data_IF_947615023040
#
_entry.id   IF_947615023040
#
_cell.length_a   1.000
_cell.length_b   1.000
_cell.length_c   1.000
_cell.angle_alpha   90.00
_cell.angle_beta   90.00
_cell.angle_gamma   90.00
#
_symmetry.space_group_name_H-M   'P 1'
#
loop_
_entity.id
_entity.type
_entity.pdbx_description
1 polymer ?
#
# COMPACT_ATOMS: atom_id res chain seq x y z
N UNK A 1 3.62 46.16 34.99
CA UNK A 1 2.73 46.29 33.96
C UNK A 1 3.82 46.24 32.44
N UNK A 2 3.03 45.13 31.63
CA UNK A 2 3.66 44.30 30.75
C UNK A 2 4.87 43.79 30.06
N UNK A 3 5.44 42.89 29.63
CA UNK A 3 4.19 41.90 28.64
C UNK A 3 6.19 40.49 28.33
N UNK A 4 5.84 39.55 28.33
CA UNK A 4 6.71 39.09 27.17
C UNK A 4 5.93 38.19 26.38
N UNK A 5 6.52 38.36 25.05
CA UNK A 5 6.29 38.13 23.75
C UNK A 5 7.43 36.81 23.82
N UNK A 6 7.04 35.34 23.67
CA UNK A 6 8.17 34.59 22.62
C UNK A 6 7.41 33.61 22.29
N UNK A 7 6.82 33.49 21.01
CA UNK A 7 6.03 32.54 20.15
C UNK A 7 6.73 32.18 19.48
N UNK A 8 7.48 30.39 19.76
CA UNK A 8 7.93 29.62 19.54
C UNK A 8 6.90 29.53 17.79
N UNK A 9 6.70 30.17 16.98
CA UNK A 9 6.29 29.50 15.88
C UNK A 9 7.32 28.56 14.82
N UNK A 10 7.00 26.88 15.16
CA UNK A 10 7.56 26.36 14.15
C UNK A 10 6.79 26.07 12.78
N UNK A 11 8.15 26.45 11.94
CA UNK A 11 7.40 26.66 10.55
C UNK A 11 7.55 25.13 10.29
N UNK A 12 6.69 24.36 9.53
CA UNK A 12 6.68 23.49 8.62
C UNK A 12 6.54 23.85 7.37
N UNK A 13 7.90 23.13 6.56
CA UNK A 13 7.80 23.26 5.62
C UNK A 13 7.29 22.14 4.78
N UNK A 14 5.98 22.41 4.22
CA UNK A 14 5.62 21.77 3.35
C UNK A 14 6.14 20.55 2.20
N UNK A 15 6.36 19.74 1.81
CA UNK A 15 7.00 19.13 0.78
C UNK A 15 5.91 18.58 0.06
N UNK A 16 5.82 19.16 -1.46
CA UNK A 16 4.97 18.82 -2.20
C UNK A 16 5.84 17.95 -3.14
N UNK A 17 5.11 16.52 -2.46
CA UNK A 17 5.70 15.41 -3.49
C UNK A 17 5.40 15.73 -5.03
N UNK A 18 6.65 15.98 -5.61
CA UNK A 18 6.48 16.39 -7.11
C UNK A 18 6.52 13.84 -7.37
N UNK A 19 5.56 13.65 -7.82
CA UNK A 19 5.29 12.54 -8.78
C UNK A 19 5.92 12.65 -10.07
N UNK A 20 7.57 11.86 -10.07
CA UNK A 20 8.41 11.64 -11.28
C UNK A 20 7.23 11.47 -12.70
N UNK A 21 6.93 12.66 -13.35
CA UNK A 21 6.81 11.70 -14.40
C UNK A 21 8.13 11.30 -15.26
N UNK A 22 7.46 10.02 -15.87
CA UNK A 22 8.23 9.20 -16.91
C UNK A 22 7.99 9.72 -18.13
N UNK A 23 8.89 10.60 -18.68
CA UNK A 23 8.96 10.97 -20.46
C UNK A 23 9.27 9.53 -20.98
N UNK A 24 8.48 9.09 -22.00
CA UNK A 24 9.24 7.97 -22.86
C UNK A 24 9.20 9.19 -24.13
N UNK A 25 10.46 8.83 -24.68
CA UNK A 25 11.44 9.15 -25.69
C UNK A 25 11.03 8.68 -27.17
N UNK A 26 9.90 9.57 -28.15
CA UNK A 26 9.25 9.11 -29.21
C UNK A 26 10.52 9.62 -30.38
N UNK A 27 11.21 8.53 -30.64
CA UNK A 27 12.02 8.82 -32.03
C UNK A 27 11.54 8.23 -33.51
N UNK A 28 10.75 9.59 -34.28
CA UNK A 28 10.57 9.53 -35.59
C UNK A 28 11.68 10.06 -36.56
N UNK A 29 11.39 9.31 -37.44
CA UNK A 29 12.27 9.42 -38.87
C UNK A 29 11.62 8.79 -40.36
N UNK A 30 11.05 9.55 -40.45
CA UNK A 30 11.42 10.43 -42.28
C UNK A 30 11.06 9.28 -43.08
N UNK A 31 10.39 9.16 -44.30
CA UNK A 31 10.01 9.42 -45.47
C UNK A 31 11.26 9.27 -46.44
N UNK A 32 11.26 8.97 -47.86
CA UNK A 32 10.56 8.94 -49.10
C UNK A 32 11.03 8.30 -50.64
N UNK A 33 10.32 8.45 -51.94
CA UNK A 33 9.69 7.62 -52.23
C UNK A 33 10.16 7.13 -53.68
N UNK A 34 9.54 6.09 -54.48
CA UNK A 34 10.23 5.37 -55.64
C UNK A 34 9.07 5.19 -57.12
N UNK A 35 8.38 5.53 -57.46
CA UNK A 35 7.55 5.17 -58.77
C UNK A 35 8.44 4.13 -60.38
N UNK A 36 6.96 3.67 -60.40
CA UNK A 36 7.11 3.26 -61.99
C UNK A 36 6.10 2.00 -62.36
N UNK A 37 4.87 2.63 -63.41
CA UNK A 37 4.30 2.38 -64.24
C UNK A 37 4.49 1.12 -64.88
N UNK A 38 3.88 0.04 -65.25
CA UNK A 38 3.53 -0.65 -66.63
C UNK A 38 2.29 -1.36 -66.39
N UNK A 39 1.64 -1.49 -67.75
CA UNK A 39 0.52 -1.75 -68.53
C UNK A 39 0.29 -3.10 -68.44
N UNK A 40 -0.89 -4.12 -68.20
CA UNK A 40 -1.59 -4.85 -68.96
C UNK A 40 -1.44 -6.13 -69.55
N UNK A 41 -1.96 -7.24 -68.72
CA UNK A 41 -3.68 -7.16 -69.53
C UNK A 41 -4.54 -8.09 -68.65
N UNK A 42 -5.56 -7.94 -68.80
CA UNK A 42 -6.99 -8.14 -68.22
C UNK A 42 -7.24 -10.29 -68.39
N UNK A 43 -7.09 -10.80 -66.83
CA UNK A 43 -7.35 -11.92 -67.20
C UNK A 43 -8.65 -11.92 -65.99
N UNK A 44 -9.97 -12.37 -66.24
CA UNK A 44 -10.69 -12.45 -65.20
C UNK A 44 -10.76 -13.82 -64.25
N UNK A 45 -10.63 -13.98 -63.29
CA UNK A 45 -10.49 -15.09 -62.21
C UNK A 45 -11.62 -15.36 -61.40
N UNK A 46 -12.97 -16.32 -61.61
CA UNK A 46 -13.79 -17.29 -61.04
C UNK A 46 -13.67 -16.26 -59.38
N UNK A 47 -14.58 -15.97 -58.98
CA UNK A 47 -14.82 -15.65 -57.64
C UNK A 47 -14.77 -17.27 -56.68
N UNK A 48 -13.52 -17.44 -55.91
CA UNK A 48 -13.46 -18.06 -55.13
C UNK A 48 -13.57 -17.53 -53.67
N UNK A 49 -14.99 -17.96 -53.06
CA UNK A 49 -14.72 -17.23 -51.51
C UNK A 49 -13.30 -17.44 -51.11
N UNK A 50 -12.59 -16.15 -50.51
CA UNK A 50 -11.93 -16.32 -49.84
C UNK A 50 -12.48 -16.24 -48.31
N UNK A 51 -11.26 -17.20 -47.69
CA UNK A 51 -11.58 -17.29 -46.15
C UNK A 51 -12.10 -15.96 -45.49
N UNK A 52 -13.91 -15.20 -44.98
CA UNK A 52 -13.58 -14.62 -44.49
C UNK A 52 -12.31 -14.18 -43.16
N UNK A 53 -11.23 -13.35 -43.55
CA UNK A 53 -10.33 -12.82 -42.36
C UNK A 53 -11.15 -12.58 -41.44
N UNK A 54 -11.15 -13.12 -40.04
CA UNK A 54 -11.58 -12.47 -39.19
C UNK A 54 -10.85 -11.66 -38.15
N UNK A 55 -10.88 -10.16 -38.44
CA UNK A 55 -9.99 -9.94 -37.57
C UNK A 55 -10.05 -9.77 -36.43
N UNK A 56 -8.48 -10.19 -35.65
CA UNK A 56 -8.20 -9.97 -34.73
C UNK A 56 -8.72 -8.85 -34.25
N UNK A 57 -8.99 -9.30 -33.29
CA UNK A 57 -9.92 -7.62 -32.21
C UNK A 57 -8.26 -7.30 -31.76
N UNK A 58 -8.72 -6.04 -32.24
CA UNK A 58 -7.50 -4.57 -31.44
C UNK A 58 -7.57 -4.78 -29.81
N UNK A 59 -6.19 -4.72 -29.37
CA UNK A 59 -6.35 -4.94 -28.51
C UNK A 59 -6.70 -3.35 -27.47
N UNK A 60 -6.90 -3.92 -26.27
CA UNK A 60 -7.89 -2.64 -25.79
C UNK A 60 -6.67 -1.38 -25.13
N UNK A 61 -7.29 -1.04 -25.82
CA UNK A 61 -6.41 0.60 -25.73
C UNK A 61 -6.01 0.82 -24.52
N UNK A 62 -5.94 1.32 -23.48
CA UNK A 62 -6.47 1.35 -21.99
C UNK A 62 -6.78 0.32 -21.59
N UNK A 63 -6.10 -0.63 -21.39
CA UNK A 63 -6.95 -1.55 -20.09
C UNK A 63 -7.39 -1.39 -18.89
N UNK A 64 -6.19 -1.01 -18.36
CA UNK A 64 -6.01 -0.04 -16.76
C UNK A 64 -6.88 0.70 -16.32
N UNK A 65 -7.76 1.28 -16.77
CA UNK A 65 -8.64 2.65 -16.99
C UNK A 65 -9.98 2.06 -16.15
N UNK A 66 -10.79 1.22 -16.58
CA UNK A 66 -11.87 0.74 -15.28
C UNK A 66 -10.95 0.48 -13.73
N UNK A 67 -10.59 -0.10 -13.65
CA UNK A 67 -9.36 -0.29 -12.49
C UNK A 67 -9.35 0.76 -11.85
N UNK A 68 -8.49 1.88 -12.10
CA UNK A 68 -8.16 3.24 -12.01
C UNK A 68 -9.10 3.98 -11.37
N UNK A 69 -10.14 3.86 -12.19
CA UNK A 69 -11.61 4.69 -12.08
C UNK A 69 -12.31 3.95 -10.92
N UNK A 70 -12.38 2.56 -10.71
CA UNK A 70 -12.60 1.87 -9.42
C UNK A 70 -11.58 2.47 -8.26
N UNK A 71 -10.70 2.64 -8.21
CA UNK A 71 -9.64 3.24 -7.13
C UNK A 71 -9.87 4.28 -6.81
N UNK A 72 -9.86 5.30 -7.94
CA UNK A 72 -10.13 6.98 -8.25
C UNK A 72 -11.54 6.80 -7.31
N UNK A 73 -12.34 6.11 -7.48
CA UNK A 73 -14.08 6.25 -6.68
C UNK A 73 -13.91 6.07 -5.19
N UNK A 74 -12.81 5.01 -4.52
CA UNK A 74 -12.74 5.24 -3.62
C UNK A 74 -11.55 6.28 -2.59
N UNK A 75 -10.74 6.72 -3.86
CA UNK A 75 -9.91 7.43 -3.02
C UNK A 75 -10.94 9.19 -3.19
N UNK A 76 -11.68 9.34 -3.92
CA UNK A 76 -12.71 10.47 -3.69
C UNK A 76 -13.79 10.38 -2.75
N UNK A 77 -13.85 9.37 -2.49
CA UNK A 77 -14.78 8.73 -1.02
C UNK A 77 -14.11 9.40 0.42
N UNK A 78 -13.02 8.49 0.26
CA UNK A 78 -11.79 8.88 1.47
C UNK A 78 -11.66 10.50 1.55
N UNK A 79 -10.98 11.21 0.35
CA UNK A 79 -10.58 12.36 0.35
C UNK A 79 -12.12 13.15 0.62
N UNK A 80 -13.44 13.11 0.42
CA UNK A 80 -14.24 13.67 0.78
C UNK A 80 -14.41 13.39 2.41
N UNK A 81 -14.45 12.31 2.99
CA UNK A 81 -14.86 11.88 4.22
C UNK A 81 -13.53 12.49 5.08
N UNK A 82 -11.99 12.82 4.71
CA UNK A 82 -11.34 13.86 5.72
C UNK A 82 -11.26 15.27 5.41
N UNK A 83 -11.57 15.77 4.06
CA UNK A 83 -12.04 16.95 4.30
C UNK A 83 -13.16 17.14 4.58
N UNK A 84 -14.28 16.69 5.57
CA UNK A 84 -15.68 17.15 5.47
C UNK A 84 -15.63 17.07 7.05
N UNK A 85 -14.62 16.04 7.56
CA UNK A 85 -14.99 15.58 8.95
C UNK A 85 -13.85 16.51 9.90
N UNK A 86 -12.64 17.06 9.27
CA UNK A 86 -11.48 17.81 9.91
C UNK A 86 -12.38 19.25 9.29
N UNK A 87 -13.15 19.88 8.60
CA UNK A 87 -13.77 21.25 8.69
C UNK A 87 -15.20 20.67 9.44
N UNK A 88 -16.00 19.62 9.80
CA UNK A 88 -16.86 19.88 10.89
C UNK A 88 -16.49 19.41 12.34
N UNK A 89 -15.05 18.92 12.55
CA UNK A 89 -14.85 19.10 13.99
C UNK A 89 -13.30 19.99 14.03
N UNK A 90 -13.09 20.65 15.17
CA UNK A 90 -12.14 21.02 16.15
C UNK A 90 -11.01 20.25 15.88
N UNK A 91 -9.79 20.73 15.81
CA UNK A 91 -8.80 19.94 16.60
C UNK A 91 -8.94 19.45 18.20
N UNK A 92 -9.51 20.49 18.99
CA UNK A 92 -9.73 20.48 20.16
C UNK A 92 -11.11 19.24 20.30
N UNK A 93 -11.68 19.22 19.24
CA UNK A 93 -13.10 18.19 19.71
C UNK A 93 -12.83 16.75 19.04
N UNK A 94 -11.62 16.71 18.08
CA UNK A 94 -11.28 15.34 17.91
C UNK A 94 -9.77 15.06 18.82
N UNK A 95 -9.24 15.91 19.26
CA UNK A 95 -8.10 15.03 20.44
C UNK A 95 -8.66 14.67 22.20
N UNK A 96 -9.93 15.24 22.36
CA UNK A 96 -11.11 15.10 22.75
C UNK A 96 -11.97 13.93 22.50
N UNK A 97 -11.94 13.19 21.60
CA UNK A 97 -12.77 11.76 21.16
C UNK A 97 -13.16 11.00 22.74
N UNK A 98 -14.03 10.12 22.35
CA UNK A 98 -14.27 9.38 23.52
C UNK A 98 -13.35 7.94 23.09
N UNK A 99 -13.28 7.61 22.03
CA UNK A 99 -12.10 6.80 21.75
C UNK A 99 -10.31 6.93 22.00
N UNK A 100 -10.19 7.95 22.24
CA UNK A 100 -9.13 8.36 22.49
C UNK A 100 -8.65 8.27 24.29
N UNK A 101 -10.07 8.42 24.84
CA UNK A 101 -9.99 8.03 26.22
C UNK A 101 -8.41 7.43 27.49
N UNK A 102 -8.42 6.05 25.91
CA UNK A 102 -7.10 5.37 26.95
C UNK A 102 -5.55 5.97 26.38
N UNK A 103 -5.41 6.89 25.94
CA UNK A 103 -4.28 7.97 25.18
C UNK A 103 -3.84 8.71 26.28
N UNK A 104 -2.88 8.80 26.36
CA UNK A 104 -1.88 10.63 27.04
C UNK A 104 -2.28 11.49 26.24
N UNK A 105 -2.53 12.79 27.26
CA UNK A 105 -2.34 14.02 26.66
C UNK A 105 -1.50 14.49 24.87
N UNK A 106 -0.48 13.63 25.12
CA UNK A 106 0.87 14.21 24.13
C UNK A 106 -0.02 13.15 22.67
N UNK A 107 -0.11 12.25 23.37
CA UNK A 107 -0.87 11.43 21.84
C UNK A 107 -1.71 11.63 21.24
N UNK A 108 -2.83 12.63 22.22
CA UNK A 108 -4.03 12.90 21.57
C UNK A 108 -3.81 14.42 21.10
N UNK A 109 -2.65 14.91 21.47
CA UNK A 109 -2.34 16.04 20.43
C UNK A 109 -2.36 15.69 19.24
N UNK A 110 -1.36 14.92 18.67
CA UNK A 110 -0.92 14.61 17.41
C UNK A 110 -2.12 13.90 16.67
N UNK A 111 -3.03 13.43 16.80
CA UNK A 111 -4.03 12.81 16.48
C UNK A 111 -4.93 13.45 15.23
N UNK A 112 -5.14 14.88 15.87
CA UNK A 112 -5.64 15.76 14.68
C UNK A 112 -4.50 16.13 13.30
N UNK A 113 -3.44 15.90 13.68
CA UNK A 113 -2.04 16.35 12.42
C UNK A 113 -2.54 15.37 11.82
N UNK A 114 -2.24 14.07 12.21
CA UNK A 114 -2.37 12.62 11.50
C UNK A 114 -2.85 12.37 10.85
N UNK A 115 -4.60 12.55 11.26
CA UNK A 115 -5.84 12.87 10.16
C UNK A 115 -6.11 13.73 9.13
N UNK A 116 -5.48 14.99 9.63
CA UNK A 116 -5.10 16.04 8.68
C UNK A 116 -3.94 15.50 7.34
N UNK A 117 -2.87 14.70 7.90
CA UNK A 117 -2.03 14.33 6.98
C UNK A 117 -2.65 13.21 5.76
N UNK A 118 -3.08 12.26 6.52
CA UNK A 118 -4.32 11.13 5.79
C UNK A 118 -4.72 11.81 4.83
N UNK A 119 -5.60 12.79 5.45
CA UNK A 119 -6.78 13.45 4.38
C UNK A 119 -5.98 14.23 2.96
N UNK A 120 -4.56 14.47 3.42
CA UNK A 120 -3.66 15.18 2.58
C UNK A 120 -3.10 13.80 1.68
N UNK A 121 -3.42 13.00 2.20
CA UNK A 121 -2.52 11.70 0.98
C UNK A 121 -3.95 11.30 0.14
N UNK A 122 -4.75 11.44 0.86
CA UNK A 122 -5.76 11.00 0.20
C UNK A 122 -6.29 11.77 -1.44
N UNK A 123 -5.98 13.13 -1.11
CA UNK A 123 -6.14 14.77 -1.99
C UNK A 123 -4.50 14.33 -3.08
N UNK A 124 -3.73 13.59 -2.43
CA UNK A 124 -2.79 13.42 -3.56
C UNK A 124 -2.84 12.27 -4.24
N UNK A 125 -3.43 10.91 -3.99
CA UNK A 125 -4.41 9.67 -4.37
C UNK A 125 -4.79 9.74 -5.40
N UNK A 126 -6.43 11.22 -5.39
CA UNK A 126 -7.24 11.22 -6.13
C UNK A 126 -6.31 11.90 -7.51
N UNK A 127 -5.48 13.26 -7.15
CA UNK A 127 -4.56 13.67 -7.83
C UNK A 127 -3.80 12.64 -8.87
N UNK A 128 -3.10 11.88 -8.37
CA UNK A 128 -2.29 10.57 -9.33
C UNK A 128 -2.68 9.94 -10.26
N UNK A 129 -4.14 9.11 -9.63
CA UNK A 129 -4.77 8.35 -10.18
C UNK A 129 -5.88 9.46 -11.22
N UNK A 130 -6.20 10.07 -11.43
CA UNK A 130 -6.55 10.99 -12.28
C UNK A 130 -6.10 11.18 -13.37
N UNK A 131 -4.22 12.14 -13.21
CA UNK A 131 -3.60 12.16 -14.05
C UNK A 131 -3.04 10.90 -14.86
N UNK A 132 -3.23 10.01 -14.29
CA UNK A 132 -2.87 8.35 -14.67
C UNK A 132 -3.78 7.90 -15.70
N UNK A 133 -5.01 7.94 -15.46
CA UNK A 133 -6.10 7.78 -15.76
C UNK A 133 -6.15 8.98 -17.31
N UNK A 134 -5.87 10.15 -17.22
CA UNK A 134 -5.83 11.38 -18.52
C UNK A 134 -4.49 10.31 -19.87
N UNK A 135 -3.61 10.50 -18.39
CA UNK A 135 -2.08 10.02 -19.38
C UNK A 135 -2.50 8.52 -20.25
N UNK A 136 -2.96 7.65 -19.94
CA UNK A 136 -3.93 6.48 -20.51
C UNK A 136 -5.01 6.76 -21.53
N UNK A 137 -5.25 7.58 -21.83
CA UNK A 137 -6.32 8.82 -22.62
C UNK A 137 -8.08 7.97 -22.17
N UNK A 138 -7.97 7.45 -20.78
CA UNK A 138 -9.32 7.27 -19.97
C UNK A 138 -9.81 8.43 -19.70
N UNK A 139 -10.84 8.56 -19.49
CA UNK A 139 -11.63 9.98 -18.38
C UNK A 139 -11.57 10.04 -17.13
N UNK A 140 -11.51 10.16 -16.03
CA UNK A 140 -11.75 10.08 -14.66
C UNK A 140 -12.89 10.31 -14.46
N UNK A 141 -12.99 9.46 -13.49
CA UNK A 141 -14.79 9.94 -13.13
C UNK A 141 -14.72 11.13 -11.70
N UNK A 142 -15.97 11.39 -11.87
CA UNK A 142 -15.71 12.20 -11.19
C UNK A 142 -15.97 11.96 -9.83
N UNK A 143 -16.01 13.24 -8.33
CA UNK A 143 -16.38 13.04 -7.38
C UNK A 143 -17.37 12.76 -7.14
N UNK A 144 -18.01 12.13 -6.44
CA UNK A 144 -19.76 11.74 -6.24
C UNK A 144 -20.17 12.53 -4.77
N UNK A 145 -21.30 12.61 -4.43
CA UNK A 145 -22.29 13.26 -3.30
C UNK A 145 -21.95 12.49 -1.80
N UNK A 146 -21.60 12.49 -1.02
CA UNK A 146 -21.47 11.46 -0.22
C UNK A 146 -22.13 12.10 1.56
N UNK A 147 -22.87 11.36 1.90
CA UNK A 147 -23.14 10.89 3.52
C UNK A 147 -22.70 9.64 4.33
N UNK A 148 -21.95 10.44 5.46
CA UNK A 148 -21.35 9.47 6.25
C UNK A 148 -21.44 8.93 7.88
N UNK A 149 -22.88 9.66 8.21
CA UNK A 149 -23.81 9.20 8.98
C UNK A 149 -22.62 10.02 10.51
N UNK A 150 -21.63 10.55 10.46
CA UNK A 150 -20.96 10.46 12.08
C UNK A 150 -21.88 11.55 12.73
N UNK A 151 -21.69 11.72 14.12
CA UNK A 151 -22.17 13.01 14.54
C UNK A 151 -21.37 13.20 15.66
N UNK A 152 -20.44 12.72 15.61
CA UNK A 152 -19.27 12.72 16.76
C UNK A 152 -17.74 12.28 16.49
N UNK A 153 -17.22 13.44 16.81
CA UNK A 153 -15.54 12.48 16.49
C UNK A 153 -15.27 11.08 16.67
N UNK A 154 -15.60 10.35 18.14
CA UNK A 154 -15.93 8.85 17.74
C UNK A 154 -16.02 8.26 16.68
N UNK A 155 -17.36 8.54 16.63
CA UNK A 155 -18.16 8.10 15.11
C UNK A 155 -17.38 8.69 14.01
N UNK A 156 -16.87 9.49 13.63
CA UNK A 156 -15.72 9.77 12.40
C UNK A 156 -14.37 9.18 12.72
N UNK A 157 -13.86 8.64 14.09
CA UNK A 157 -12.49 7.91 13.61
C UNK A 157 -13.12 6.38 13.66
N UNK A 158 -14.11 6.17 13.86
CA UNK A 158 -14.82 4.64 13.57
C UNK A 158 -14.94 4.53 11.79
N UNK A 159 -16.09 5.90 11.83
CA UNK A 159 -15.81 5.66 9.93
C UNK A 159 -14.82 5.89 9.29
N UNK A 160 -13.62 6.20 9.76
CA UNK A 160 -12.28 5.98 9.39
C UNK A 160 -11.61 4.67 9.42
N UNK A 161 -11.92 4.47 9.99
CA UNK A 161 -11.26 2.99 10.42
C UNK A 161 -11.75 2.32 9.31
N UNK A 162 -13.49 2.34 8.88
CA UNK A 162 -14.25 0.94 8.46
C UNK A 162 -13.57 1.83 6.74
N UNK A 163 -13.25 2.35 6.61
CA UNK A 163 -13.00 3.11 5.22
C UNK A 163 -12.00 2.60 4.87
N UNK A 164 -11.14 3.04 5.58
CA UNK A 164 -9.15 3.06 5.46
C UNK A 164 -9.02 1.15 4.98
N UNK A 165 -9.37 0.63 6.29
CA UNK A 165 -9.14 -1.02 6.09
C UNK A 165 -10.19 -1.64 4.79
N UNK A 166 -11.05 -1.00 4.10
CA UNK A 166 -11.68 -1.58 2.76
C UNK A 166 -10.93 -0.82 2.00
N UNK A 167 -10.47 0.23 2.30
CA UNK A 167 -9.08 0.90 0.94
C UNK A 167 -8.45 -0.44 0.89
N UNK A 168 -7.60 -0.58 1.98
CA UNK A 168 -6.81 -2.40 2.22
C UNK A 168 -7.28 -3.32 1.54
N UNK A 169 -8.31 -3.73 1.52
CA UNK A 169 -9.07 -5.01 0.92
C UNK A 169 -9.29 -4.66 -0.79
N UNK A 170 -9.80 -3.48 -1.15
CA UNK A 170 -10.04 -3.44 -2.40
C UNK A 170 -8.93 -3.03 -3.11
N UNK A 171 -7.63 -1.93 -2.73
CA UNK A 171 -6.68 -2.50 -3.56
C UNK A 171 -5.84 -3.70 -3.65
N UNK A 172 -5.99 -4.60 -2.82
CA UNK A 172 -5.11 -5.72 -2.51
C UNK A 172 -6.12 -6.79 -3.52
N UNK A 173 -7.59 -7.06 -3.58
CA UNK A 173 -8.85 -7.55 -4.52
C UNK A 173 -8.43 -6.96 -6.25
N UNK A 174 -7.92 -5.66 -6.29
CA UNK A 174 -7.72 -4.96 -7.77
C UNK A 174 -6.40 -5.18 -8.54
N UNK A 175 -5.22 -5.23 -7.14
CA UNK A 175 -3.67 -5.19 -8.19
C UNK A 175 -3.79 -6.55 -8.43
N UNK A 176 -4.08 -7.68 -8.47
CA UNK A 176 -4.00 -8.80 -9.39
C UNK A 176 -4.35 -8.86 -10.94
N UNK A 177 -5.02 -7.59 -11.30
CA UNK A 177 -6.16 -7.47 -12.38
C UNK A 177 -5.54 -6.66 -13.14
N UNK A 178 -4.25 -6.06 -12.67
CA UNK A 178 -3.74 -4.47 -13.17
C UNK A 178 -2.49 -5.04 -14.24
N UNK A 179 -2.90 -4.60 -15.36
CA UNK A 179 -1.90 -5.06 -16.75
C UNK A 179 -0.11 -4.46 -17.02
N UNK A 180 -0.39 -3.27 -16.46
CA UNK A 180 0.59 -2.48 -16.98
C UNK A 180 1.43 -2.24 -15.30
N UNK A 181 2.50 -3.12 -15.33
CA UNK A 181 3.57 -2.81 -14.34
C UNK A 181 4.10 -1.22 -13.49
N UNK A 182 3.69 -0.41 -14.53
CA UNK A 182 4.10 1.04 -13.56
C UNK A 182 3.17 1.35 -12.74
N UNK A 183 1.48 0.99 -13.50
CA UNK A 183 0.61 1.21 -12.81
C UNK A 183 0.54 0.62 -11.73
N UNK A 184 0.70 -0.85 -11.60
CA UNK A 184 1.04 -1.91 -10.63
C UNK A 184 1.70 -1.36 -9.67
N UNK A 185 3.07 -0.70 -9.75
CA UNK A 185 4.28 -0.13 -8.84
C UNK A 185 3.73 1.29 -8.15
N UNK A 186 2.75 2.10 -8.80
CA UNK A 186 1.63 3.03 -8.15
C UNK A 186 1.11 2.41 -7.61
N UNK A 187 0.36 1.69 -7.86
CA UNK A 187 -1.09 1.14 -6.82
C UNK A 187 -0.78 0.67 -5.58
N UNK A 188 0.36 -0.37 -5.54
CA UNK A 188 1.30 -1.04 -4.24
C UNK A 188 1.78 0.02 -3.61
N UNK A 189 2.38 1.01 -3.57
CA UNK A 189 2.57 2.13 -3.05
C UNK A 189 1.89 2.76 -2.23
N UNK A 190 0.39 3.06 -2.97
CA UNK A 190 -1.06 3.41 -2.12
C UNK A 190 -1.22 3.09 -1.36
N UNK A 191 -1.60 1.06 -1.48
CA UNK A 191 -1.87 0.18 -1.09
C UNK A 191 -1.47 0.14 0.62
N UNK A 192 -0.31 -0.02 0.57
CA UNK A 192 0.74 -0.07 1.85
C UNK A 192 0.25 1.49 2.44
N UNK A 193 -0.05 2.46 2.02
CA UNK A 193 0.01 3.72 2.95
C UNK A 193 -1.81 3.43 3.22
N UNK A 194 -2.79 3.21 2.67
CA UNK A 194 -3.92 2.64 2.83
C UNK A 194 -3.60 1.51 4.89
N UNK A 195 -2.47 0.74 4.33
CA UNK A 195 -2.42 0.06 5.50
C UNK A 195 -1.69 0.61 6.61
N UNK A 196 -1.08 1.46 6.01
CA UNK A 196 -0.51 2.40 7.53
C UNK A 196 -1.64 3.10 8.51
N UNK A 197 -2.45 3.59 7.60
CA UNK A 197 -3.74 4.35 7.68
C UNK A 197 -4.50 3.38 8.84
N UNK A 198 -4.93 2.21 7.84
CA UNK A 198 -5.72 1.36 8.84
C UNK A 198 -5.43 1.05 9.98
N UNK A 199 -3.63 0.46 10.22
CA UNK A 199 -3.00 0.44 11.54
C UNK A 199 -2.85 1.17 12.33
N UNK A 200 -2.78 2.19 11.94
CA UNK A 200 -3.23 3.54 12.93
C UNK A 200 -4.76 4.08 13.68
N UNK A 201 -5.92 3.70 12.61
CA UNK A 201 -6.91 3.94 12.61
C UNK A 201 -7.61 3.19 13.99
N UNK A 202 -6.98 1.26 13.71
CA UNK A 202 -7.19 0.38 14.65
C UNK A 202 -6.96 0.44 15.67
N UNK A 203 -5.51 0.97 15.91
CA UNK A 203 -4.67 1.47 17.35
C UNK A 203 -6.03 2.27 17.76
N UNK A 204 -6.25 3.54 17.53
CA UNK A 204 -6.43 4.88 17.93
C UNK A 204 -7.71 4.65 18.58
N UNK A 205 -8.88 3.33 17.73
CA UNK A 205 -10.13 2.99 17.81
C UNK A 205 -9.77 2.04 19.30
N UNK A 206 -8.33 1.34 19.45
CA UNK A 206 -8.55 0.19 20.32
C UNK A 206 -8.90 -1.03 20.30
N UNK A 207 -8.53 -1.13 18.95
CA UNK A 207 -8.35 -2.73 18.37
C UNK A 207 -7.03 -2.91 17.59
N UNK A 208 -7.02 -4.16 17.19
CA UNK A 208 -5.49 -5.03 17.11
C UNK A 208 -4.87 -3.99 16.15
N UNK A 209 -3.83 -3.25 15.52
CA UNK A 209 -3.39 -3.00 14.23
C UNK A 209 -3.64 -3.57 13.32
N UNK A 210 -2.84 -4.84 13.41
CA UNK A 210 -2.86 -5.55 12.55
C UNK A 210 -3.42 -7.15 13.29
N UNK A 211 -4.63 -6.95 12.81
CA UNK A 211 -5.61 -8.19 12.89
C UNK A 211 -5.26 -9.80 12.46
N UNK A 212 -4.76 -9.63 11.26
CA UNK A 212 -4.63 -11.03 10.70
C UNK A 212 -2.58 -10.88 10.14
N UNK A 213 -2.23 -12.34 10.38
CA UNK A 213 -1.21 -12.61 9.32
C UNK A 213 -1.07 -12.23 8.21
N UNK A 214 -2.45 -12.11 7.16
CA UNK A 214 -2.76 -12.01 5.49
C UNK A 214 -4.14 -11.19 5.94
N UNK A 215 -3.96 -10.29 4.98
CA UNK A 215 -5.15 -9.30 4.78
C UNK A 215 -5.62 -9.89 4.10
N UNK A 216 -7.17 -9.92 4.19
CA UNK A 216 -8.23 -10.63 3.26
C UNK A 216 -8.45 -9.42 2.47
N UNK A 217 -8.31 -9.86 0.63
CA UNK A 217 -8.77 -9.13 -0.52
C UNK A 217 -10.17 -9.59 -0.90
N UNK A 218 -11.06 -7.98 -1.04
CA UNK A 218 -12.35 -8.43 -1.28
C UNK A 218 -12.05 -8.10 -2.70
N UNK A 219 -13.88 -8.59 -3.30
CA UNK A 219 -13.97 -8.26 -5.00
C UNK A 219 -14.69 -6.98 -4.98
N UNK A 220 -14.16 -6.34 -5.99
CA UNK A 220 -15.17 -4.73 -6.68
C UNK A 220 -15.94 -4.96 -6.15
N UNK A 221 -17.45 -6.10 -6.59
CA UNK A 221 -18.50 -6.05 -5.93
C UNK A 221 -18.63 -5.73 -4.84
N UNK A 222 -17.70 -6.43 -3.88
CA UNK A 222 -18.06 -6.59 -2.16
C UNK A 222 -17.29 -5.50 -1.82
N UNK A 223 -16.45 -4.30 -2.29
CA UNK A 223 -16.00 -3.11 -1.90
C UNK A 223 -17.25 -2.07 -1.83
N UNK A 224 -17.82 -2.08 -3.66
CA UNK A 224 -18.78 -1.40 -4.25
C UNK A 224 -19.71 -0.95 -3.13
N UNK A 225 -20.51 -2.58 -2.84
CA UNK A 225 -21.61 -2.62 -1.95
C UNK A 225 -21.03 -1.75 -0.41
N UNK A 226 -19.74 -2.04 0.34
CA UNK A 226 -20.03 -1.28 1.38
C UNK A 226 -19.37 0.17 0.74
N UNK A 227 -19.05 0.33 0.31
CA UNK A 227 -18.77 2.17 -0.42
C UNK A 227 -20.04 2.84 -0.76
N UNK A 228 -20.82 1.63 -1.58
CA UNK A 228 -22.52 2.45 -1.60
C UNK A 228 -23.47 2.80 -0.76
N UNK A 229 -23.11 2.36 0.67
CA UNK A 229 -23.37 2.45 1.78
C UNK A 229 -23.55 4.40 2.32
N UNK A 230 -22.04 5.18 2.14
CA UNK A 230 -21.58 6.19 1.80
C UNK A 230 -22.17 7.11 0.60
N UNK A 231 -22.41 6.57 -0.59
CA UNK A 231 -22.57 7.32 -1.80
C UNK A 231 -24.38 7.61 -1.92
N UNK A 232 -24.37 8.96 -1.91
CA UNK A 232 -25.80 9.52 -2.56
C UNK A 232 -25.89 9.96 -3.74
N UNK A 233 -25.15 10.10 -4.64
CA UNK A 233 -25.38 10.81 -6.14
C UNK A 233 -25.52 8.85 -6.87
N UNK A 234 -25.96 9.36 -8.16
CA UNK A 234 -25.71 7.95 -9.17
C UNK A 234 -23.99 7.86 -9.34
N UNK A 235 -23.96 6.84 -8.90
CA UNK A 235 -22.54 6.11 -9.73
C UNK A 235 -23.21 5.38 -10.78
N UNK A 236 -22.43 5.62 -12.35
CA UNK A 236 -22.49 4.48 -13.43
C UNK A 236 -21.13 3.52 -13.46
N UNK A 237 -22.05 2.42 -12.82
CA UNK A 237 -21.02 1.41 -13.10
C UNK A 237 -20.40 0.95 -14.08
N UNK A 238 -20.54 1.54 -15.34
CA UNK A 238 -20.21 1.14 -16.62
C UNK A 238 -18.71 1.34 -16.72
N UNK A 239 -18.06 2.35 -15.59
CA UNK A 239 -17.01 2.93 -16.09
C UNK A 239 -15.86 1.74 -15.37
N UNK A 240 -16.69 0.64 -14.42
CA UNK A 240 -15.54 -0.29 -13.88
C UNK A 240 -15.65 -1.45 -14.85
N UNK A 241 -16.12 -1.45 -16.05
CA UNK A 241 -15.96 -2.79 -16.72
C UNK A 241 -14.98 -2.77 -17.85
N UNK A 242 -14.33 -4.07 -17.35
CA UNK A 242 -12.83 -4.16 -18.14
C UNK A 242 -12.98 -4.88 -19.15
N UNK A 243 -14.60 -5.65 -19.93
CA UNK A 243 -14.23 -6.07 -21.06
C UNK A 243 -13.74 -8.02 -20.85
N UNK A 244 -14.53 -8.73 -22.11
CA UNK A 244 -14.17 -10.15 -22.59
C UNK A 244 -12.52 -9.53 -23.19
N UNK A 245 -12.44 -8.81 -23.48
CA UNK A 245 -10.88 -8.40 -24.24
C UNK A 245 -9.57 -8.25 -23.90
N UNK A 246 -9.73 -7.89 -22.31
CA UNK A 246 -8.76 -8.06 -21.67
C UNK A 246 -7.63 -8.44 -21.83
N UNK A 247 -6.51 -7.66 -22.18
CA UNK A 247 -4.78 -8.73 -22.07
C UNK A 247 -4.61 -9.14 -21.00
N UNK A 248 -3.78 -9.92 -20.81
CA UNK A 248 -3.31 -11.34 -19.79
C UNK A 248 -1.85 -10.21 -19.06
N UNK A 249 -2.61 -10.23 -17.90
CA UNK A 249 -0.95 -9.06 -17.18
C UNK A 249 0.05 -9.90 -17.30
N UNK A 250 1.20 -9.35 -17.33
CA UNK A 250 2.65 -9.47 -17.63
C UNK A 250 3.37 -8.98 -16.58
N UNK A 251 3.24 -9.69 -15.51
CA UNK A 251 3.90 -9.17 -14.22
C UNK A 251 5.64 -9.69 -14.39
N UNK A 252 5.91 -10.01 -15.19
CA UNK A 252 7.32 -10.48 -14.81
C UNK A 252 8.31 -9.23 -15.61
N UNK A 253 9.41 -9.66 -14.72
CA UNK A 253 10.49 -8.16 -15.29
C UNK A 253 10.99 -9.11 -16.52
N UNK A 254 11.46 -8.09 -16.96
CA UNK A 254 12.11 -8.85 -18.70
C UNK A 254 13.65 -9.04 -18.22
N UNK A 255 14.04 -10.23 -17.14
CA UNK A 255 15.40 -10.92 -16.89
C UNK A 255 14.76 -12.44 -16.70
N UNK A 256 15.92 -12.48 -15.97
CA UNK A 256 16.26 -14.19 -15.52
C UNK A 256 15.80 -14.35 -14.38
N UNK A 257 14.71 -13.43 -13.37
CA UNK A 257 14.29 -13.47 -12.45
C UNK A 257 12.82 -14.36 -11.83
N UNK A 258 13.00 -15.43 -12.06
CA UNK A 258 11.72 -16.94 -11.31
C UNK A 258 11.02 -16.39 -10.45
N UNK A 259 9.63 -16.92 -10.05
CA UNK A 259 8.65 -16.87 -8.93
C UNK A 259 9.44 -17.29 -7.61
N UNK A 260 10.25 -18.54 -7.74
CA UNK A 260 11.13 -19.50 -6.89
C UNK A 260 12.39 -17.92 -6.21
N UNK A 261 12.98 -17.13 -7.35
CA UNK A 261 13.20 -16.31 -7.05
C UNK A 261 13.44 -15.41 -6.29
N UNK A 262 12.14 -14.23 -6.59
CA UNK A 262 11.26 -13.74 -5.57
C UNK A 262 10.62 -14.37 -4.15
N UNK A 263 10.43 -15.36 -4.14
CA UNK A 263 10.10 -16.07 -2.72
C UNK A 263 11.05 -16.61 -2.15
N UNK A 264 12.35 -16.79 -2.64
CA UNK A 264 13.17 -16.79 -2.02
C UNK A 264 13.91 -15.70 -1.37
N UNK A 265 13.92 -15.04 -1.69
CA UNK A 265 14.15 -13.08 -1.67
C UNK A 265 13.26 -13.09 -0.52
N UNK A 266 11.76 -12.89 -0.44
CA UNK A 266 11.25 -12.49 0.53
C UNK A 266 11.40 -13.27 1.67
N UNK A 267 11.87 -14.79 1.62
CA UNK A 267 11.80 -15.75 2.71
C UNK A 267 12.89 -15.22 3.23
N UNK A 268 14.25 -14.76 3.15
CA UNK A 268 15.04 -14.28 3.37
C UNK A 268 14.81 -13.50 4.33
N UNK A 269 13.94 -12.04 4.09
CA UNK A 269 13.65 -10.96 4.63
C UNK A 269 12.49 -11.82 5.89
N UNK A 270 11.58 -12.61 5.24
CA UNK A 270 11.20 -13.32 6.42
C UNK A 270 11.71 -14.14 7.53
N UNK A 271 12.83 -14.82 7.44
CA UNK A 271 13.74 -15.01 7.87
C UNK A 271 14.51 -14.36 9.25
N UNK A 272 14.71 -13.31 8.53
CA UNK A 272 15.33 -12.64 9.53
C UNK A 272 14.70 -11.76 10.61
N UNK A 273 12.99 -11.54 10.13
CA UNK A 273 11.98 -10.11 11.07
C UNK A 273 11.84 -11.63 12.03
N UNK A 274 11.41 -12.91 11.72
CA UNK A 274 10.97 -13.98 12.70
C UNK A 274 11.91 -14.14 13.41
N UNK A 275 13.09 -14.21 12.84
CA UNK A 275 14.31 -14.98 14.11
C UNK A 275 14.64 -13.44 14.83
N UNK A 276 14.58 -12.08 14.64
CA UNK A 276 14.43 -10.81 15.08
C UNK A 276 13.65 -10.74 16.60
N UNK A 277 12.54 -10.78 16.21
CA UNK A 277 11.18 -10.66 17.11
C UNK A 277 11.54 -12.04 18.09
N UNK A 278 11.46 -13.44 17.42
CA UNK A 278 11.93 -14.34 18.48
C UNK A 278 13.08 -14.05 19.60
N UNK A 279 14.44 -13.71 19.16
CA UNK A 279 15.27 -13.46 20.05
C UNK A 279 14.95 -12.50 20.16
N UNK A 280 14.61 -10.95 20.05
CA UNK A 280 14.27 -9.65 21.00
C UNK A 280 13.08 -10.39 22.32
N UNK A 281 11.82 -11.15 21.98
CA UNK A 281 11.21 -11.18 22.83
C UNK A 281 11.63 -12.59 23.76
N UNK A 282 12.79 -13.27 23.58
CA UNK A 282 13.34 -13.86 24.25
C UNK A 282 14.12 -13.37 25.69
N UNK A 283 15.00 -11.73 24.60
CA UNK A 283 15.90 -11.38 25.43
C UNK A 283 15.32 -10.45 26.73
N UNK A 284 14.36 -9.69 25.76
CA UNK A 284 13.65 -8.96 26.73
C UNK A 284 12.14 -9.27 27.46
N UNK A 285 12.27 -9.46 28.63
CA UNK A 285 10.68 -9.48 29.35
C UNK A 285 9.81 -8.29 29.18
N UNK A 286 8.48 -8.32 29.77
CA UNK A 286 7.42 -7.58 29.33
C UNK A 286 7.33 -6.25 30.28
N UNK A 287 8.01 -6.47 31.43
CA UNK A 287 8.09 -5.47 32.12
C UNK A 287 9.47 -4.22 31.65
N UNK A 288 10.34 -5.01 31.14
CA UNK A 288 11.32 -4.23 30.40
C UNK A 288 10.94 -3.51 28.90
N UNK A 289 10.19 -4.41 27.94
CA UNK A 289 9.65 -3.89 26.84
C UNK A 289 8.66 -2.57 26.94
N UNK A 290 7.83 -2.85 28.26
CA UNK A 290 6.74 -1.55 28.27
C UNK A 290 6.86 -0.43 28.84
N UNK A 291 8.42 -0.52 29.70
CA UNK A 291 9.22 0.52 30.24
C UNK A 291 10.74 1.06 28.90
N UNK A 292 10.53 0.59 27.87
CA UNK A 292 11.56 1.29 27.10
C UNK A 292 11.38 2.51 27.41
N UNK A 293 12.32 3.11 27.33
CA UNK A 293 12.69 5.04 27.58
C UNK A 293 12.12 5.68 26.08
N UNK A 294 12.39 4.99 24.62
CA UNK A 294 11.59 4.69 23.17
C UNK A 294 9.87 5.68 23.68
N UNK A 295 9.14 4.84 24.50
CA UNK A 295 7.92 4.79 24.97
C UNK A 295 7.54 5.35 26.11
N UNK A 296 8.60 6.12 27.12
CA UNK A 296 8.36 7.26 27.57
C UNK A 296 6.76 8.64 27.56
N UNK A 297 6.67 8.71 26.44
CA UNK A 297 5.49 9.70 25.84
C UNK A 297 4.44 9.11 26.09
N UNK A 298 4.36 7.52 25.93
CA UNK A 298 2.43 6.60 25.94
C UNK A 298 2.36 6.96 27.16
N UNK A 299 1.48 6.70 27.84
CA UNK A 299 0.33 6.54 28.79
C UNK A 299 0.48 5.06 29.18
N UNK A 300 0.27 4.69 30.07
CA UNK A 300 0.53 3.13 31.00
C UNK A 300 -0.35 2.30 30.15
N UNK A 301 -1.90 2.42 30.14
CA UNK A 301 -2.42 1.68 28.76
C UNK A 301 -1.79 0.81 27.67
N UNK A 302 -1.20 2.43 26.50
CA UNK A 302 -0.21 1.59 25.38
C UNK A 302 0.64 1.12 25.77
N UNK A 303 1.69 0.98 26.50
CA UNK A 303 2.52 0.75 27.18
C UNK A 303 2.82 -0.63 27.84
N UNK A 304 1.39 -1.20 28.44
CA UNK A 304 0.67 -2.52 28.51
C UNK A 304 0.50 -3.48 27.69
N UNK A 305 0.14 -2.73 26.72
CA UNK A 305 0.00 -4.02 25.13
C UNK A 305 0.69 -3.80 24.54
N UNK A 306 1.90 -3.34 24.50
CA UNK A 306 3.43 -3.50 23.20
C UNK A 306 3.94 -4.74 23.52
N UNK A 307 3.69 -5.25 24.96
CA UNK A 307 4.50 -6.62 24.66
C UNK A 307 3.46 -8.07 23.95
N UNK A 308 2.43 -7.92 23.87
CA UNK A 308 1.58 -8.80 23.54
C UNK A 308 1.34 -8.45 21.85
N UNK A 309 1.36 -7.28 21.56
CA UNK A 309 1.47 -6.43 19.69
C UNK A 309 2.85 -6.34 19.29
N UNK A 310 3.98 -7.00 19.82
CA UNK A 310 5.02 -7.50 19.42
C UNK A 310 5.39 -8.72 19.19
N UNK A 311 4.32 -9.61 20.22
CA UNK A 311 4.14 -10.73 19.88
C UNK A 311 3.52 -11.44 18.82
N UNK A 312 2.27 -10.79 18.48
CA UNK A 312 1.98 -10.85 17.42
C UNK A 312 2.34 -10.71 15.98
N UNK A 313 3.30 -9.62 16.12
CA UNK A 313 4.00 -9.23 15.33
C UNK A 313 5.12 -10.59 14.34
N UNK A 314 6.11 -11.11 16.02
CA UNK A 314 6.67 -12.20 15.80
C UNK A 314 6.11 -13.33 15.29
N UNK A 315 4.36 -13.90 15.57
CA UNK A 315 3.47 -14.60 15.13
C UNK A 315 3.39 -14.70 13.73
N UNK A 316 2.65 -13.37 13.10
CA UNK A 316 3.13 -13.01 11.69
C UNK A 316 3.90 -13.77 11.10
N UNK A 317 5.12 -12.55 11.06
CA UNK A 317 6.55 -13.11 10.46
C UNK A 317 6.60 -14.55 10.35
N UNK A 318 6.15 -15.83 11.56
CA UNK A 318 6.83 -17.04 11.69
C UNK A 318 5.99 -17.55 10.53
N UNK A 319 4.63 -17.19 10.29
CA UNK A 319 2.77 -17.44 9.54
C UNK A 319 3.57 -17.29 8.16
N UNK A 320 4.48 -16.17 8.08
CA UNK A 320 4.79 -15.89 6.55
C UNK A 320 6.07 -16.94 6.08
N UNK A 321 7.22 -16.86 7.04
CA UNK A 321 8.40 -18.13 6.89
C UNK A 321 7.30 -19.35 6.41
N UNK A 322 6.46 -19.47 6.96
CA UNK A 322 5.74 -20.97 6.65
C UNK A 322 5.14 -20.72 5.37
N UNK A 323 4.34 -19.60 4.87
CA UNK A 323 3.58 -19.62 3.58
C UNK A 323 4.78 -19.95 2.65
N UNK A 324 5.53 -18.96 2.64
CA UNK A 324 6.65 -18.36 1.50
C UNK A 324 7.55 -20.35 1.44
N UNK A 325 7.93 -20.75 2.49
CA UNK A 325 8.50 -22.27 2.38
C UNK A 325 8.22 -23.22 1.84
N UNK A 326 6.43 -23.13 2.16
CA UNK A 326 5.37 -24.04 1.43
C UNK A 326 5.08 -23.86 0.08
N UNK A 327 5.31 -22.46 -0.21
CA UNK A 327 5.03 -22.37 -1.69
C UNK A 327 6.38 -22.17 -2.51
N UNK A 328 7.15 -22.27 -2.13
CA UNK A 328 8.53 -22.50 -2.47
C UNK A 328 8.92 -23.84 -3.42
N UNK A 329 8.55 -24.51 -1.92
CA UNK A 329 8.32 -26.40 -2.07
C UNK A 329 6.88 -26.36 -3.50
N UNK A 330 6.11 -26.34 -3.32
CA UNK A 330 4.91 -26.50 -4.16
C UNK A 330 5.54 -26.09 -5.85
N UNK A 331 6.18 -25.13 -5.77
CA UNK A 331 6.64 -24.66 -7.04
C UNK A 331 7.86 -25.26 -7.34
N UNK A 332 8.54 -26.50 -6.60
CA UNK A 332 9.55 -27.50 -7.13
C UNK A 332 10.85 -26.71 -6.58
N UNK A 333 10.94 -25.50 -5.81
CA UNK A 333 12.19 -24.71 -5.42
C UNK A 333 12.47 -25.76 -4.01
N UNK A 334 13.89 -25.26 -3.78
CA UNK A 334 14.51 -25.27 -2.82
C UNK A 334 14.54 -23.91 -2.06
N UNK A 335 13.64 -24.27 -0.19
CA UNK A 335 13.62 -22.77 0.24
C UNK A 335 15.17 -22.55 1.03
N UNK A 336 15.16 -20.98 0.74
CA UNK A 336 16.60 -20.65 1.67
C UNK A 336 16.30 -20.66 3.07
N UNK A 337 17.32 -21.29 3.52
CA UNK A 337 17.26 -21.75 4.96
C UNK A 337 17.59 -20.12 5.87
N UNK A 338 16.64 -20.29 7.18
CA UNK A 338 17.33 -19.18 8.01
C UNK A 338 18.72 -18.93 8.29
N UNK A 339 19.49 -17.93 8.45
CA UNK A 339 20.87 -17.50 8.62
C UNK A 339 20.96 -17.52 10.27
N UNK A 340 22.10 -17.16 10.40
CA UNK A 340 22.41 -16.65 12.28
C UNK A 340 22.40 -15.55 11.62
N UNK A 341 22.13 -14.53 12.80
CA UNK A 341 22.20 -12.91 12.59
C UNK A 341 22.65 -12.48 13.87
N UNK A 342 22.77 -10.98 13.92
CA UNK A 342 23.38 -10.44 14.79
C UNK A 342 23.27 -9.08 14.43
N UNK A 343 22.17 -8.46 15.58
CA UNK A 343 20.74 -7.39 15.35
C UNK A 343 21.33 -6.22 15.90
N UNK A 344 23.04 -6.44 17.15
CA UNK A 344 23.75 -5.72 17.86
C UNK A 344 22.61 -4.69 18.85
N UNK A 345 21.32 -4.92 19.14
CA UNK A 345 20.50 -4.04 20.08
C UNK A 345 21.16 -4.58 21.68
N UNK A 346 21.55 -3.59 22.81
CA UNK A 346 21.61 -3.52 24.00
C UNK A 346 20.08 -3.68 24.83
N UNK A 347 19.25 -2.79 23.89
CA UNK A 347 18.02 -2.14 24.54
C UNK A 347 16.60 -2.33 24.64
N UNK A 348 15.63 -2.20 25.20
CA UNK A 348 14.59 -2.66 24.30
C UNK A 348 13.99 -1.36 23.25
N UNK A 349 14.38 0.12 23.85
CA UNK A 349 14.94 1.11 22.87
C UNK A 349 15.29 0.99 21.30
N UNK A 350 16.66 0.41 21.67
CA UNK A 350 17.43 -0.02 20.42
C UNK A 350 16.73 -1.17 19.86
N UNK A 351 16.20 -2.49 20.16
CA UNK A 351 15.08 -3.44 19.83
C UNK A 351 14.08 -2.76 18.97
N UNK A 352 13.35 -1.69 19.40
CA UNK A 352 12.14 -1.15 18.61
C UNK A 352 12.52 -0.24 17.70
N UNK A 353 13.66 0.45 17.87
CA UNK A 353 14.34 1.45 16.23
C UNK A 353 14.68 -0.03 15.65
N UNK A 354 15.73 -1.28 15.65
CA UNK A 354 15.83 -2.14 14.69
C UNK A 354 14.42 -2.71 13.73
N UNK A 355 13.20 -3.17 14.97
CA UNK A 355 12.07 -3.53 14.42
C UNK A 355 11.41 -2.14 13.17
N UNK A 356 11.15 -1.04 13.69
CA UNK A 356 10.94 -0.37 13.02
C UNK A 356 11.96 0.01 11.45
N UNK A 357 12.72 -0.59 11.65
CA UNK A 357 13.37 -0.32 10.35
C UNK A 357 13.26 -1.45 9.88
N UNK A 358 13.25 -2.61 10.35
CA UNK A 358 13.20 -3.83 9.55
C UNK A 358 11.81 -3.91 8.67
N UNK A 359 10.42 -3.50 9.54
CA UNK A 359 9.41 -3.67 8.87
C UNK A 359 9.41 -2.17 7.53
N UNK A 360 9.95 -1.23 7.90
CA UNK A 360 9.79 -0.48 6.89
C UNK A 360 10.50 -0.82 5.54
N UNK A 361 11.85 -1.84 5.85
CA UNK A 361 12.21 -2.45 4.82
C UNK A 361 11.68 -3.41 4.00
N UNK A 362 10.76 -3.97 4.89
CA UNK A 362 9.88 -4.93 4.66
C UNK A 362 8.73 -4.60 3.79
N UNK A 363 8.47 -3.35 4.34
CA UNK A 363 7.34 -2.57 2.67
C UNK A 363 7.61 -2.58 1.54
N UNK A 364 8.70 -1.59 1.65
CA UNK A 364 9.61 -0.86 0.34
C UNK A 364 10.15 -2.55 -0.04
N UNK A 365 10.40 -3.20 0.05
CA UNK A 365 11.10 -5.18 -0.34
C UNK A 365 10.12 -5.53 -1.16
N UNK A 366 8.51 -5.76 -0.76
CA UNK A 366 7.69 -6.03 -0.84
C UNK A 366 7.19 -5.47 -2.18
N UNK A 367 6.59 -3.78 -2.29
CA UNK A 367 6.54 -3.05 -3.05
C UNK A 367 7.25 -3.66 -4.57
N UNK A 368 8.40 -3.08 -4.38
CA UNK A 368 10.10 -3.24 -5.09
C UNK A 368 9.83 -4.59 -6.01
N UNK A 369 9.54 -5.80 -5.37
CA UNK A 369 9.28 -7.12 -5.78
C UNK A 369 7.71 -7.17 -6.60
N UNK A 370 6.72 -6.57 -6.33
CA UNK A 370 5.92 -6.83 -7.05
C UNK A 370 5.52 -6.53 -8.62
N UNK A 371 6.32 -5.85 -9.57
CA UNK A 371 6.48 -5.90 -10.89
C UNK A 371 7.29 -6.95 -11.57
N UNK A 372 7.64 -8.33 -10.51
CA UNK A 372 8.65 -9.01 -10.70
C UNK A 372 7.93 -10.61 -10.60
N UNK A 373 6.45 -10.61 -10.30
CA UNK A 373 5.69 -11.86 -10.03
C UNK A 373 5.18 -12.18 -10.79
N UNK A 374 5.23 -13.28 -11.69
CA UNK A 374 4.58 -13.75 -12.55
C UNK A 374 3.20 -14.61 -12.38
N UNK A 375 3.44 -15.55 -11.46
CA UNK A 375 2.20 -16.44 -10.98
C UNK A 375 1.22 -15.44 -9.96
N UNK A 376 0.17 -16.00 -10.44
CA UNK A 376 -1.10 -14.85 -9.42
C UNK A 376 -1.26 -15.53 -8.02
N UNK A 377 -1.39 -16.59 -7.81
CA UNK A 377 -1.39 -17.65 -6.54
C UNK A 377 -0.43 -16.48 -5.92
N UNK A 378 1.20 -16.44 -5.88
CA UNK A 378 2.16 -16.12 -5.29
C UNK A 378 1.91 -14.47 -5.41
N UNK A 379 1.60 -13.68 -6.60
CA UNK A 379 1.39 -12.74 -6.22
C UNK A 379 0.40 -12.03 -5.01
N UNK A 380 -1.04 -12.86 -5.45
CA UNK A 380 -1.90 -12.49 -4.13
C UNK A 380 -1.76 -13.04 -2.67
N UNK A 381 -0.67 -13.75 -2.35
CA UNK A 381 -0.45 -13.90 -1.03
C UNK A 381 0.62 -12.77 -0.87
N UNK A 382 1.36 -11.96 -1.92
CA UNK A 382 2.46 -11.36 -1.55
C UNK A 382 1.70 -9.88 -1.35
N UNK A 383 0.66 -9.24 -1.58
CA UNK A 383 0.38 -8.48 -1.72
C UNK A 383 -0.90 -8.25 -0.61
N UNK A 384 -1.26 -9.06 -0.16
CA UNK A 384 -2.08 -9.73 1.22
C UNK A 384 -0.71 -9.56 2.44
N UNK A 385 0.44 -9.81 2.30
CA UNK A 385 1.30 -9.87 3.69
C UNK A 385 1.87 -8.49 3.30
N UNK A 386 1.81 -7.79 2.12
CA UNK A 386 2.35 -6.25 2.36
C UNK A 386 1.71 -5.25 2.47
N UNK A 387 0.50 -5.39 3.02
CA UNK A 387 -0.42 -4.66 4.38
C UNK A 387 -0.07 -5.15 5.05
N UNK A 388 -0.05 -6.03 5.77
CA UNK A 388 0.27 -6.68 7.02
C UNK A 388 1.63 -5.77 7.08
N UNK A 389 2.39 -6.01 6.62
CA UNK A 389 4.23 -5.40 7.37
C UNK A 389 4.06 -3.86 7.10
N UNK A 390 2.97 -3.01 6.19
CA UNK A 390 2.80 -1.99 6.58
C UNK A 390 2.26 -1.28 7.88
N UNK A 391 1.28 -1.95 8.41
CA UNK A 391 0.62 -1.87 9.84
C UNK A 391 1.62 -2.02 10.64
N UNK A 392 2.07 -3.40 10.58
CA UNK A 392 3.37 -3.58 11.56
C UNK A 392 4.19 -2.06 11.39
N UNK A 393 4.40 -1.79 10.17
CA UNK A 393 5.74 -0.18 10.07
C UNK A 393 5.27 0.88 10.63
N UNK A 394 3.39 1.05 10.52
CA UNK A 394 2.50 2.06 11.09
C UNK A 394 2.82 1.51 12.54
N UNK A 395 2.50 0.81 12.97
CA UNK A 395 2.97 0.78 14.75
C UNK A 395 3.82 0.85 15.43
N UNK A 396 4.96 0.72 14.77
CA UNK A 396 6.24 0.76 14.78
C UNK A 396 6.70 2.05 14.64
N UNK A 397 6.60 2.21 13.90
CA UNK A 397 6.81 4.38 13.73
C UNK A 397 6.14 5.40 14.73
N UNK A 398 5.09 4.55 15.20
CA UNK A 398 4.46 5.44 16.18
C UNK A 398 5.45 4.90 17.32
N UNK A 399 5.08 3.79 17.69
CA UNK A 399 6.34 3.18 19.18
C UNK A 399 7.20 4.47 19.55
N UNK A 400 8.43 4.77 18.23
CA UNK A 400 9.34 5.72 17.79
C UNK A 400 9.32 6.73 17.88
N UNK A 401 8.09 7.59 18.63
CA UNK A 401 7.61 8.81 18.19
C UNK A 401 7.90 9.43 16.57
N UNK A 402 7.55 8.86 15.45
CA UNK A 402 7.91 9.21 14.35
C UNK A 402 6.09 8.86 13.81
N UNK A 403 6.17 9.82 12.46
CA UNK A 403 4.32 9.33 12.00
C UNK A 403 4.12 8.41 11.27
N UNK A 404 3.13 7.32 12.23
CA UNK A 404 2.80 6.55 11.16
C UNK A 404 2.90 6.40 10.22
N UNK A 405 2.72 7.26 9.31
CA UNK A 405 2.36 7.31 7.59
C UNK A 405 3.22 8.34 6.86
N UNK A 406 4.56 8.08 7.16
CA UNK A 406 5.61 9.43 6.91
C UNK A 406 5.05 10.03 5.40
N UNK A 407 5.02 9.29 4.47
CA UNK A 407 4.74 9.19 2.85
C UNK A 407 3.26 9.08 2.40
N UNK A 408 3.16 10.18 1.66
CA UNK A 408 1.39 9.47 0.59
C UNK A 408 1.69 8.27 -0.44
N UNK A 409 3.17 8.28 -0.61
CA UNK A 409 3.38 6.67 -1.28
C UNK A 409 4.78 6.52 -1.04
N UNK A 410 4.18 5.39 -0.35
CA UNK A 410 5.87 4.35 -0.01
C UNK A 410 6.90 4.33 -1.01
N UNK A 411 8.23 4.45 -1.07
CA UNK A 411 8.77 4.12 -2.17
C UNK A 411 9.43 2.68 -2.30
N UNK A 412 9.28 2.20 -3.58
CA UNK A 412 10.12 0.74 -3.42
C UNK A 412 11.72 0.64 -2.86
N UNK A 413 12.37 -0.49 -2.96
CA UNK A 413 13.48 -1.07 -3.10
C UNK A 413 13.45 -1.91 -3.89
N UNK A 414 15.31 -1.99 -4.60
CA UNK A 414 15.64 -2.88 -5.22
C UNK A 414 16.00 -3.58 -4.46
N UNK A 415 15.74 -5.20 -4.65
CA UNK A 415 16.56 -6.39 -3.95
C UNK A 415 17.94 -6.03 -3.63
N UNK A 416 18.38 -5.38 -4.70
CA UNK A 416 19.98 -5.35 -4.23
C UNK A 416 20.19 -4.61 -3.05
N UNK A 417 19.43 -3.28 -2.78
CA UNK A 417 19.17 -2.17 -1.85
C UNK A 417 19.20 -2.71 -0.26
N UNK A 418 17.75 -3.28 -0.64
CA UNK A 418 17.05 -4.61 0.32
C UNK A 418 18.19 -5.53 0.95
N UNK A 419 18.76 -6.58 -0.24
CA UNK A 419 20.22 -7.54 0.83
C UNK A 419 21.25 -6.58 0.98
N UNK A 420 21.51 -5.25 0.80
CA UNK A 420 22.66 -4.16 1.21
C UNK A 420 22.09 -3.86 3.03
N UNK A 421 20.43 -3.83 2.82
CA UNK A 421 20.01 -3.57 4.40
C UNK A 421 20.08 -5.00 5.12
N UNK A 422 19.85 -6.03 4.69
CA UNK A 422 19.43 -7.31 5.19
C UNK A 422 21.32 -8.41 5.62
N UNK A 423 22.10 -7.68 4.53
CA UNK A 423 23.25 -8.52 4.87
C UNK A 423 24.48 -7.96 6.26
N UNK A 424 23.49 -7.10 6.50
CA UNK A 424 24.31 -5.81 8.01
C UNK A 424 23.94 -6.66 8.93
N UNK A 425 23.12 -7.85 9.28
CA UNK A 425 22.94 -8.80 10.22
C UNK A 425 23.11 -9.89 10.55
N UNK A 426 23.27 -10.48 9.03
CA UNK A 426 24.09 -11.82 8.92
C UNK A 426 25.52 -11.63 9.43
N UNK A 427 26.11 -12.82 9.90
CA UNK A 427 26.82 -13.44 10.80
C UNK A 427 27.65 -14.23 9.96
N UNK A 428 27.22 -15.42 9.98
CA UNK A 428 27.78 -16.63 9.18
C UNK A 428 27.21 -17.38 7.98
#
# INVERSE_FOLDING_TARGET
>A
MTDPQDSTRRAFLGTTATLGTLALAGCSSNDEPGATATDAPTDTPTMTDEPTDTPTPEPMAAPDVPLLNYALTLEHLENAFYREGLETFSDDELMNADALSNFGQEIRMEVPEYLATAGAHEAAHVTALSDTIEQLNGTPVSEGEYDFGYETPTEFLGVAQALENTGVAAYAGAAPQVVNNDVLAAAAGIHSVEARHAGFLNLVNGDMPFPNAVDEAQSISEVLDIASQFITSEVDPSVYETGDDRPTHDRKADDDTTDVNVLNYALTLEHLENAFYREGLETFNDDELMNADALSVYGDEVRMAVPDHLRVVGEHEAAHVTALTDTVNQLGGDPVMEAEYDFGYETPSEFLGVAQALENTGVAAYKGAAPTVSNDAVFNAAISIHSVEARHASFLNELNATSPFPNGVDEPQTMSEVEDVASQFIVN
#
